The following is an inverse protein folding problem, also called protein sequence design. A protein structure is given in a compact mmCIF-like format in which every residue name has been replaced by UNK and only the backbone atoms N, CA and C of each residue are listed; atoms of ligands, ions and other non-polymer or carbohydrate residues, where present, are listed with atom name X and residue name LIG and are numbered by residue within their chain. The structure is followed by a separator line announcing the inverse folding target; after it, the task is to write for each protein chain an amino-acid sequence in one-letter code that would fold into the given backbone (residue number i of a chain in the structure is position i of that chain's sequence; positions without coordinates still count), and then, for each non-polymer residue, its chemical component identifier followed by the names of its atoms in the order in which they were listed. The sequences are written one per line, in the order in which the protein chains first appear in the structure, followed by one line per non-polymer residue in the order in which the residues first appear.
data_IF_516817864619
#
_entry.id   IF_516817864619
#
_cell.length_a   1.000
_cell.length_b   1.000
_cell.length_c   1.000
_cell.angle_alpha   90.00
_cell.angle_beta   90.00
_cell.angle_gamma   90.00
#
_symmetry.space_group_name_H-M   'P 1'
#
loop_
_entity.id
_entity.type
_entity.pdbx_description
1 polymer ?
#
# COMPACT_ATOMS: atom_id res chain seq x y z
N UNK A 1 15.42 -38.80 15.87
CA UNK A 1 14.19 -38.91 16.27
C UNK A 1 14.08 -37.94 17.85
N UNK A 2 14.65 -38.78 18.29
CA UNK A 2 14.64 -37.93 20.01
C UNK A 2 15.66 -36.19 19.45
N UNK A 3 16.49 -36.20 18.70
CA UNK A 3 17.34 -35.10 18.51
C UNK A 3 16.25 -33.72 17.97
N UNK A 4 15.60 -34.31 16.99
CA UNK A 4 14.28 -33.60 16.65
C UNK A 4 13.09 -32.96 17.55
N UNK A 5 12.59 -34.12 18.30
CA UNK A 5 12.03 -33.82 19.65
C UNK A 5 12.76 -32.43 20.60
N UNK A 6 14.43 -32.69 20.54
CA UNK A 6 14.74 -31.40 21.22
C UNK A 6 15.02 -30.51 20.71
N UNK A 7 14.86 -30.36 19.55
CA UNK A 7 15.11 -28.82 18.52
C UNK A 7 13.80 -28.29 18.66
N UNK A 8 12.77 -29.32 18.84
CA UNK A 8 11.14 -28.19 19.00
C UNK A 8 11.25 -27.41 20.49
N UNK A 9 12.18 -28.58 22.02
CA UNK A 9 12.36 -27.51 22.64
C UNK A 9 13.03 -26.39 22.74
N UNK A 10 13.60 -25.90 21.60
CA UNK A 10 14.45 -24.84 21.63
C UNK A 10 13.12 -23.68 20.69
N UNK A 11 12.40 -24.21 20.13
CA UNK A 11 11.27 -22.76 19.55
C UNK A 11 10.40 -22.82 21.02
N UNK A 12 10.94 -21.62 21.79
CA UNK A 12 10.36 -21.47 22.91
C UNK A 12 9.52 -20.38 22.77
N UNK A 13 8.74 -20.33 21.65
CA UNK A 13 7.52 -19.58 21.13
C UNK A 13 6.59 -19.67 20.28
N UNK A 14 5.90 -20.98 19.81
CA UNK A 14 5.24 -21.28 19.23
C UNK A 14 4.16 -21.68 19.36
N UNK A 15 3.13 -20.73 19.79
CA UNK A 15 1.96 -21.38 20.72
C UNK A 15 0.93 -21.53 19.95
N UNK A 16 0.75 -22.62 19.59
CA UNK A 16 -0.32 -23.59 18.86
C UNK A 16 -1.65 -24.06 19.86
N UNK A 17 -1.59 -23.42 21.06
CA UNK A 17 -2.97 -23.88 21.91
C UNK A 17 -3.89 -23.19 21.72
N UNK A 18 -4.39 -23.44 20.34
CA UNK A 18 -6.00 -23.09 20.54
C UNK A 18 -6.90 -23.24 19.32
N UNK A 19 -6.37 -24.53 18.69
CA UNK A 19 -6.66 -25.04 17.63
C UNK A 19 -6.19 -26.55 17.05
N UNK A 20 -7.88 -26.75 16.81
CA UNK A 20 -7.82 -28.53 16.89
C UNK A 20 -7.02 -29.11 15.08
N UNK A 21 -5.85 -29.06 15.20
CA UNK A 21 -4.72 -29.47 14.63
C UNK A 21 -4.69 -31.05 14.20
N UNK A 22 -6.43 -30.78 13.43
CA UNK A 22 -7.06 -32.57 12.91
C UNK A 22 -6.19 -32.78 11.58
N UNK A 23 -4.82 -33.40 12.02
CA UNK A 23 -4.00 -33.77 11.21
C UNK A 23 -1.84 -34.00 11.22
N UNK A 24 -2.34 -35.70 11.46
CA UNK A 24 -0.86 -36.15 11.88
C UNK A 24 -0.03 -35.14 10.68
N UNK A 25 1.26 -35.19 11.19
CA UNK A 25 2.30 -35.41 10.26
C UNK A 25 2.23 -35.86 8.78
N UNK A 26 1.49 -36.65 8.13
CA UNK A 26 1.18 -37.18 6.79
C UNK A 26 0.06 -36.66 5.68
N UNK A 27 -0.44 -35.40 5.71
CA UNK A 27 -1.13 -34.30 4.62
C UNK A 27 -0.21 -33.98 3.63
N UNK A 28 -0.35 -34.23 1.90
CA UNK A 28 -0.23 -33.56 1.28
C UNK A 28 -0.32 -31.73 1.37
N UNK A 29 -1.43 -31.33 2.51
CA UNK A 29 -1.51 -30.20 2.22
C UNK A 29 -1.46 -29.49 3.44
N UNK A 30 -0.97 -28.06 3.82
CA UNK A 30 -0.81 -27.60 5.19
C UNK A 30 -1.76 -25.81 4.77
N UNK A 31 -2.56 -26.06 5.53
CA UNK A 31 -3.28 -24.43 5.57
C UNK A 31 -3.39 -24.11 6.72
N UNK A 32 -2.28 -22.53 7.35
CA UNK A 32 -2.29 -21.67 8.57
C UNK A 32 -2.76 -20.85 8.39
N UNK A 33 -3.71 -19.92 6.76
CA UNK A 33 -3.99 -18.92 6.74
C UNK A 33 -4.87 -18.43 7.79
N UNK A 34 -4.47 -17.21 7.83
CA UNK A 34 -5.68 -16.41 8.75
C UNK A 34 -5.46 -16.62 10.36
N UNK A 35 -4.24 -17.12 10.58
CA UNK A 35 -3.82 -16.83 12.33
C UNK A 35 -3.25 -16.09 12.30
N UNK A 36 -3.26 -15.02 13.51
CA UNK A 36 -2.26 -14.20 13.68
C UNK A 36 -1.02 -14.46 14.62
N UNK A 37 -0.65 -15.69 13.47
CA UNK A 37 0.53 -16.30 13.59
C UNK A 37 1.78 -15.22 12.89
N UNK A 38 2.98 -15.27 13.63
CA UNK A 38 3.91 -14.33 14.03
C UNK A 38 5.36 -14.97 13.91
N UNK A 39 6.77 -14.41 13.72
CA UNK A 39 8.13 -14.68 13.66
C UNK A 39 8.29 -15.11 12.05
N UNK A 40 9.51 -16.24 11.89
CA UNK A 40 9.76 -16.48 10.75
C UNK A 40 9.32 -17.84 10.21
N UNK A 41 8.82 -18.40 9.30
CA UNK A 41 8.45 -19.60 8.80
C UNK A 41 9.92 -20.25 8.95
N UNK A 42 9.50 -21.41 9.66
CA UNK A 42 10.22 -22.49 9.67
C UNK A 42 11.28 -22.87 8.66
N UNK A 43 12.61 -22.81 8.66
CA UNK A 43 13.19 -23.65 7.75
C UNK A 43 13.15 -24.91 8.03
N UNK A 44 12.48 -25.66 8.77
CA UNK A 44 12.30 -27.39 8.66
C UNK A 44 11.15 -27.50 7.44
N UNK A 45 10.40 -26.33 7.34
CA UNK A 45 8.80 -26.33 6.37
C UNK A 45 9.66 -26.44 4.95
N UNK A 46 11.23 -26.42 4.71
CA UNK A 46 11.70 -26.25 3.67
C UNK A 46 12.08 -27.80 3.09
N UNK A 47 12.49 -28.41 4.35
CA UNK A 47 12.62 -29.81 3.77
C UNK A 47 12.14 -31.01 4.29
N UNK A 48 10.42 -30.28 4.36
CA UNK A 48 9.31 -31.29 3.93
C UNK A 48 9.24 -31.06 2.30
N UNK A 49 9.11 -32.65 1.86
CA UNK A 49 9.41 -33.03 0.69
C UNK A 49 7.95 -33.33 -0.58
N UNK A 50 6.49 -33.67 0.57
CA UNK A 50 5.98 -33.81 0.05
C UNK A 50 4.44 -33.46 -0.01
N UNK A 51 4.64 -31.65 0.04
CA UNK A 51 3.46 -30.77 0.23
C UNK A 51 2.96 -30.12 -0.92
N UNK A 52 2.04 -30.70 -1.25
CA UNK A 52 1.16 -30.17 -2.26
C UNK A 52 0.28 -29.03 -2.50
N UNK A 53 -0.13 -28.82 -1.42
CA UNK A 53 -0.90 -27.17 -0.85
C UNK A 53 0.07 -27.02 0.50
N UNK A 54 0.30 -25.29 -0.09
CA UNK A 54 0.52 -24.51 1.84
C UNK A 54 -0.20 -23.48 1.82
N UNK A 55 -0.99 -22.77 2.48
CA UNK A 55 -1.44 -21.64 3.07
C UNK A 55 -0.96 -21.03 4.42
N UNK A 56 -0.31 -19.78 4.05
CA UNK A 56 0.17 -19.41 5.28
C UNK A 56 -0.19 -17.52 5.00
N UNK A 57 -0.98 -17.41 4.07
CA UNK A 57 -1.36 -15.85 3.76
C UNK A 57 -2.88 -15.62 4.97
N UNK A 58 -2.72 -14.01 5.01
CA UNK A 58 -3.25 -13.54 6.32
C UNK A 58 -2.89 -13.61 7.62
N UNK A 59 -1.09 -13.72 7.87
CA UNK A 59 -0.82 -13.91 9.05
C UNK A 59 0.33 -13.26 9.29
N UNK A 60 0.76 -12.66 10.16
CA UNK A 60 2.19 -11.50 10.57
C UNK A 60 3.58 -12.10 10.58
N UNK A 61 3.58 -12.89 9.79
CA UNK A 61 4.87 -13.44 9.27
C UNK A 61 5.63 -12.63 8.91
N UNK A 62 6.92 -12.64 9.48
CA UNK A 62 8.27 -11.61 9.04
C UNK A 62 9.38 -12.49 8.39
N UNK A 63 10.32 -12.01 7.89
CA UNK A 63 11.72 -12.33 7.43
C UNK A 63 11.61 -12.82 6.00
N UNK A 64 12.75 -13.33 5.62
CA UNK A 64 13.10 -14.05 4.20
C UNK A 64 12.22 -15.59 4.43
N UNK A 65 11.51 -15.97 3.35
CA UNK A 65 10.94 -17.24 2.82
C UNK A 65 12.43 -17.95 2.89
N UNK A 66 12.01 -19.16 3.44
CA UNK A 66 13.31 -20.33 3.90
C UNK A 66 13.72 -20.86 2.41
N UNK A 67 14.82 -20.90 1.98
CA UNK A 67 14.87 -21.19 0.36
C UNK A 67 14.62 -23.01 0.65
N UNK A 68 13.83 -23.76 -0.12
CA UNK A 68 13.83 -24.82 0.00
C UNK A 68 12.88 -25.33 -1.56
N UNK A 69 13.04 -26.91 -1.67
CA UNK A 69 12.58 -27.22 -3.04
C UNK A 69 11.06 -26.88 -3.25
N UNK A 70 10.07 -27.04 -2.44
CA UNK A 70 8.56 -26.69 -3.09
C UNK A 70 8.18 -25.44 -2.45
N UNK A 71 9.02 -24.74 -1.33
CA UNK A 71 8.27 -23.38 -1.22
C UNK A 71 8.50 -22.52 -2.15
N UNK A 72 9.04 -22.13 -2.81
CA UNK A 72 9.50 -21.59 -4.03
C UNK A 72 8.53 -22.15 -5.48
N UNK A 73 8.05 -23.01 -5.27
CA UNK A 73 7.39 -23.74 -6.28
C UNK A 73 5.41 -23.76 -6.27
N UNK A 74 5.60 -22.86 -4.87
CA UNK A 74 4.36 -21.85 -4.80
C UNK A 74 3.89 -20.84 -5.27
N UNK A 75 2.40 -20.27 -5.72
CA UNK A 75 2.39 -18.76 -5.91
C UNK A 75 2.43 -18.10 -4.86
N UNK A 76 2.85 -16.63 -5.10
CA UNK A 76 2.76 -15.42 -4.08
C UNK A 76 1.58 -15.57 -3.52
N UNK A 77 0.77 -15.59 -4.16
CA UNK A 77 -0.84 -15.69 -3.30
C UNK A 77 -0.76 -16.36 -2.05
N UNK A 78 0.09 -17.79 -2.00
CA UNK A 78 -0.28 -18.78 -0.43
C UNK A 78 0.80 -17.84 0.91
N UNK A 79 1.32 -17.06 0.24
CA UNK A 79 2.09 -15.76 1.54
C UNK A 79 1.37 -14.57 1.21
N UNK A 80 0.61 -14.05 0.61
CA UNK A 80 -0.01 -13.11 0.29
C UNK A 80 -0.51 -12.06 2.20
N UNK A 81 -0.40 -10.82 2.31
CA UNK A 81 -0.93 -10.50 3.20
C UNK A 81 -0.26 -10.33 4.67
N UNK A 82 1.19 -10.86 4.50
CA UNK A 82 1.90 -10.77 5.65
C UNK A 82 3.04 -9.82 5.21
N UNK A 83 2.95 -8.84 6.06
CA UNK A 83 3.63 -7.07 5.60
C UNK A 83 5.40 -7.69 5.78
N UNK A 84 5.99 -8.27 6.83
CA UNK A 84 6.91 -8.43 7.03
C UNK A 84 7.69 -9.30 6.03
N UNK A 85 7.04 -9.89 5.61
CA UNK A 85 7.29 -11.29 4.34
C UNK A 85 8.48 -10.39 3.39
N UNK A 86 9.71 -11.73 2.71
CA UNK A 86 10.61 -11.61 1.77
C UNK A 86 10.65 -12.08 1.13
N UNK A 87 11.58 -12.26 -0.01
CA UNK A 87 11.81 -13.32 -1.25
C UNK A 87 11.48 -14.09 -2.31
N UNK A 88 11.30 -14.84 -2.73
CA UNK A 88 10.85 -16.07 -3.51
C UNK A 88 9.96 -16.63 -2.78
N UNK A 89 8.98 -16.91 -3.33
CA UNK A 89 7.84 -16.26 -4.77
C UNK A 89 7.66 -14.17 -4.96
N UNK A 90 7.38 -14.14 -3.64
CA UNK A 90 7.18 -12.75 -3.30
C UNK A 90 7.88 -12.34 -4.48
N UNK A 91 7.51 -10.51 -5.30
CA UNK A 91 8.31 -9.60 -5.70
C UNK A 91 9.28 -8.98 -4.68
N UNK A 92 8.98 -8.52 -3.49
CA UNK A 92 9.26 -7.88 -2.07
C UNK A 92 10.99 -8.87 -2.30
N UNK A 93 11.98 -7.68 -2.30
CA UNK A 93 13.57 -7.99 -1.82
C UNK A 93 13.71 -8.19 -0.75
N UNK A 94 14.03 -8.50 0.14
CA UNK A 94 15.03 -8.73 1.25
C UNK A 94 16.26 -8.07 1.17
N UNK A 95 15.99 -6.50 2.58
CA UNK A 95 17.01 -6.15 2.61
C UNK A 95 18.39 -6.85 3.18
N UNK A 96 19.16 -5.92 2.18
CA UNK A 96 20.72 -6.79 2.18
C UNK A 96 20.81 -7.89 0.76
N UNK A 97 20.42 -7.87 -0.05
CA UNK A 97 20.67 -8.56 -1.47
C UNK A 97 21.05 -7.17 -2.28
N UNK A 98 22.36 -6.54 -2.00
CA UNK A 98 23.03 -5.78 -2.97
C UNK A 98 23.90 -6.16 -4.00
N UNK A 99 23.14 -7.25 -5.15
CA UNK A 99 24.80 -6.41 -6.40
C UNK A 99 23.81 -6.58 -7.57
N UNK A 100 24.40 -4.94 -8.67
CA UNK A 100 24.10 -4.98 -9.79
C UNK A 100 22.00 -4.89 -10.62
N UNK A 101 21.81 -3.56 -10.35
CA UNK A 101 21.40 -3.01 -11.64
C UNK A 101 22.06 -3.29 -13.06
N UNK A 102 21.40 -4.19 -13.69
CA UNK A 102 22.05 -4.10 -14.92
C UNK A 102 19.99 -3.67 -15.98
N UNK A 103 20.63 -2.75 -16.70
CA UNK A 103 18.76 -2.21 -16.66
C UNK A 103 18.61 -2.95 -17.88
N UNK A 104 17.29 -3.69 -17.83
CA UNK A 104 16.58 -3.94 -19.52
C UNK A 104 15.12 -2.95 -18.83
N UNK A 105 14.84 -1.68 -19.36
CA UNK A 105 13.30 -1.65 -19.91
C UNK A 105 12.84 -2.41 -21.33
N UNK A 106 12.29 -3.37 -20.72
CA UNK A 106 10.94 -3.31 -21.62
C UNK A 106 9.42 -4.36 -20.74
N UNK A 107 8.40 -3.33 -21.30
CA UNK A 107 7.19 -4.17 -21.41
C UNK A 107 6.83 -4.06 -19.71
N UNK A 108 5.11 -3.06 -19.53
CA UNK A 108 5.02 -3.09 -18.47
C UNK A 108 4.50 -4.00 -18.14
N UNK A 109 4.31 -4.33 -16.24
CA UNK A 109 3.10 -5.03 -15.84
C UNK A 109 3.22 -4.20 -14.56
N UNK A 110 1.53 -3.91 -14.14
CA UNK A 110 1.02 -2.99 -12.84
C UNK A 110 1.17 -3.48 -11.91
N UNK A 111 2.44 -3.71 -11.27
CA UNK A 111 2.33 -4.57 -9.46
C UNK A 111 2.62 -3.13 -8.90
N UNK A 112 1.91 -2.30 -8.78
CA UNK A 112 1.74 -1.31 -7.02
C UNK A 112 0.16 -1.66 -6.42
N UNK A 113 -0.43 -2.86 -6.10
CA UNK A 113 -1.00 -3.15 -5.23
C UNK A 113 -0.15 -3.16 -3.58
N UNK A 114 0.08 -1.35 -2.60
CA UNK A 114 -0.28 -1.28 -1.80
C UNK A 114 -0.41 -0.04 -1.09
N UNK A 115 0.07 0.65 -2.02
CA UNK A 115 0.42 2.14 -1.97
C UNK A 115 -0.76 3.11 -2.60
N UNK A 116 -1.24 2.70 -4.27
CA UNK A 116 -2.28 3.18 -4.87
C UNK A 116 -3.63 3.54 -4.47
N UNK A 117 -4.23 2.78 -3.80
CA UNK A 117 -5.57 2.85 -2.97
C UNK A 117 -5.64 3.89 -2.57
N UNK A 118 -4.78 4.20 -1.59
CA UNK A 118 -4.83 5.56 -0.66
C UNK A 118 -4.41 6.96 -1.76
N UNK A 119 -3.67 7.08 -2.44
CA UNK A 119 -3.29 8.02 -3.16
C UNK A 119 -3.79 8.15 -4.57
N UNK A 120 -4.17 7.19 -5.10
CA UNK A 120 -4.73 7.33 -6.44
C UNK A 120 -6.42 7.83 -6.16
N UNK A 121 -6.93 7.45 -4.93
CA UNK A 121 -8.40 7.78 -4.59
C UNK A 121 -8.57 9.30 -4.41
N UNK A 122 -7.23 9.98 -3.68
CA UNK A 122 -7.29 11.31 -3.64
C UNK A 122 -6.81 12.10 -4.90
N UNK A 123 -5.82 11.39 -5.56
CA UNK A 123 -5.69 12.37 -6.92
C UNK A 123 -7.01 11.98 -7.73
N UNK A 124 -8.01 11.32 -8.00
CA UNK A 124 -8.72 11.16 -8.41
C UNK A 124 -9.88 12.04 -8.21
N UNK A 125 -10.46 12.09 -6.82
CA UNK A 125 -11.49 13.22 -6.06
C UNK A 125 -11.11 14.43 -6.34
N UNK A 126 -9.46 15.07 -6.78
CA UNK A 126 -8.82 16.11 -7.03
C UNK A 126 -9.34 16.09 -8.44
N UNK A 127 -8.84 15.46 -9.23
CA UNK A 127 -9.95 15.74 -10.28
C UNK A 127 -10.49 15.86 -10.99
N UNK A 128 -11.60 15.02 -10.39
CA UNK A 128 -12.98 15.14 -10.58
C UNK A 128 -13.73 16.42 -10.03
N UNK A 129 -13.29 16.60 -8.96
CA UNK A 129 -13.49 18.36 -8.79
C UNK A 129 -12.87 19.52 -9.17
N UNK A 130 -11.75 19.42 -10.04
CA UNK A 130 -11.37 20.53 -10.62
C UNK A 130 -12.59 20.17 -12.05
N UNK A 131 -12.76 19.45 -12.82
CA UNK A 131 -13.69 18.76 -13.85
C UNK A 131 -14.92 19.46 -13.66
N UNK A 132 -15.41 19.03 -12.67
CA UNK A 132 -16.53 19.48 -12.01
C UNK A 132 -16.98 20.97 -11.98
N UNK A 133 -16.06 21.48 -11.66
CA UNK A 133 -16.26 23.17 -10.98
C UNK A 133 -15.90 23.74 -12.28
N UNK A 134 -15.21 23.30 -13.48
CA UNK A 134 -15.14 23.74 -14.75
C UNK A 134 -16.28 23.51 -15.63
N UNK A 135 -16.71 22.41 -15.33
CA UNK A 135 -17.60 22.20 -16.26
C UNK A 135 -19.15 23.25 -15.63
N UNK A 136 -19.17 23.31 -14.45
CA UNK A 136 -20.43 24.25 -14.01
C UNK A 136 -19.99 25.43 -13.95
N UNK A 137 -19.32 25.80 -13.61
CA UNK A 137 -18.24 27.49 -14.50
C UNK A 137 -18.56 27.61 -15.27
N UNK A 138 -18.02 26.67 -16.65
CA UNK A 138 -18.19 26.88 -18.19
C UNK A 138 -19.78 27.15 -18.52
N UNK A 139 -20.40 26.50 -18.12
CA UNK A 139 -22.06 26.39 -17.98
C UNK A 139 -22.73 27.51 -17.80
N UNK A 140 -22.56 27.57 -16.53
CA UNK A 140 -22.78 29.41 -16.10
C UNK A 140 -22.57 30.58 -16.78
N UNK A 141 -21.04 30.15 -17.22
CA UNK A 141 -20.75 31.41 -18.13
C UNK A 141 -21.35 31.36 -19.93
N UNK A 142 -21.44 30.09 -20.42
CA UNK A 142 -22.44 30.39 -21.61
C UNK A 142 -24.17 30.78 -21.60
N UNK A 143 -24.24 30.78 -20.69
CA UNK A 143 -25.62 31.37 -20.11
C UNK A 143 -25.32 33.32 -20.73
N UNK A 144 -25.70 33.73 -21.54
CA UNK A 144 -26.07 34.72 -22.17
C UNK A 144 -26.49 35.71 -20.94
N UNK A 145 -27.65 35.37 -19.87
CA UNK A 145 -27.35 36.11 -18.79
C UNK A 145 -27.19 36.12 -17.47
N UNK A 146 -26.37 34.77 -17.06
CA UNK A 146 -25.72 34.93 -16.01
C UNK A 146 -24.40 35.66 -16.42
N UNK A 147 -24.08 35.06 -17.69
CA UNK A 147 -22.10 35.43 -18.08
C UNK A 147 -22.47 36.98 -17.96
N UNK A 148 -23.48 38.20 -17.88
CA UNK A 148 -23.51 39.60 -17.67
C UNK A 148 -23.71 39.96 -16.36
N UNK A 149 -24.25 39.13 -15.18
CA UNK A 149 -24.45 39.16 -13.86
C UNK A 149 -23.07 38.89 -13.36
N UNK A 150 -22.55 37.72 -13.75
CA UNK A 150 -21.28 37.32 -13.25
C UNK A 150 -20.08 38.36 -13.39
N UNK A 151 -20.12 39.05 -14.74
CA UNK A 151 -18.68 39.60 -15.11
C UNK A 151 -19.90 41.26 -14.17
N UNK A 152 -20.35 41.51 -14.09
CA UNK A 152 -21.39 42.62 -13.00
C UNK A 152 -20.12 42.45 -11.53
N UNK A 153 -20.58 41.47 -11.01
CA UNK A 153 -20.21 41.05 -9.84
C UNK A 153 -18.76 40.92 -9.88
N UNK A 154 -18.00 40.36 -10.67
CA UNK A 154 -16.47 40.67 -10.54
C UNK A 154 -15.70 41.66 -11.32
N UNK A 155 -16.65 42.82 -11.27
CA UNK A 155 -16.13 43.87 -11.50
C UNK A 155 -16.51 44.76 -10.31
N UNK A 156 -17.59 44.74 -9.73
CA UNK A 156 -18.00 45.46 -8.22
C UNK A 156 -17.20 44.84 -7.52
N UNK A 157 -16.63 43.91 -7.04
CA UNK A 157 -15.87 43.19 -6.22
C UNK A 157 -14.28 43.67 -6.33
N UNK A 158 -14.00 43.74 -7.46
CA UNK A 158 -12.93 44.26 -7.74
C UNK A 158 -12.49 45.50 -7.61
N UNK A 159 -13.31 46.55 -8.03
CA UNK A 159 -13.56 47.90 -7.46
C UNK A 159 -13.65 47.97 -5.70
N UNK A 160 -13.88 47.36 -5.42
CA UNK A 160 -14.21 46.93 -3.94
C UNK A 160 -12.78 46.93 -3.07
N UNK A 161 -12.21 45.57 -3.74
CA UNK A 161 -10.70 45.13 -3.44
C UNK A 161 -9.69 46.22 -3.29
N UNK A 162 -10.04 46.96 -4.82
CA UNK A 162 -9.15 48.14 -5.14
C UNK A 162 -8.73 49.29 -4.58
N UNK A 163 -10.36 49.61 -4.48
CA UNK A 163 -10.70 50.93 -3.06
C UNK A 163 -9.88 50.04 -1.55
N UNK A 164 -10.32 49.61 -1.39
CA UNK A 164 -9.70 48.66 0.16
C UNK A 164 -8.16 48.84 0.13
N UNK A 165 -7.36 48.28 -0.74
CA UNK A 165 -6.11 48.13 -0.92
C UNK A 165 -5.62 49.23 -1.04
N UNK A 166 -5.95 50.48 -1.69
CA UNK A 166 -5.52 51.84 -2.37
C UNK A 166 -5.88 52.54 -0.58
N UNK A 167 -6.95 52.43 -0.14
CA UNK A 167 -7.09 52.77 1.34
C UNK A 167 -6.19 52.33 2.41
N UNK A 168 -5.80 50.94 2.31
CA UNK A 168 -4.89 50.34 3.69
C UNK A 168 -3.72 50.54 3.26
N UNK A 169 -3.09 50.75 1.74
CA UNK A 169 -1.82 51.38 1.16
C UNK A 169 -1.42 52.47 1.53
N UNK A 170 -2.69 53.82 1.94
CA UNK A 170 -2.65 55.64 1.98
C UNK A 170 -2.25 55.48 3.49
N UNK A 171 -3.31 54.31 4.59
CA UNK A 171 -3.11 54.46 5.80
C UNK A 171 -2.14 53.44 6.32
N UNK A 172 -1.06 52.91 5.66
CA UNK A 172 0.11 51.58 5.88
C UNK A 172 1.11 53.64 5.60
N UNK A 173 1.19 53.98 4.66
CA UNK A 173 2.27 55.05 4.03
C UNK A 173 2.03 56.07 5.11
N UNK A 174 0.59 56.59 5.80
CA UNK A 174 0.97 57.16 6.78
C UNK A 174 1.36 57.46 8.22
N UNK A 175 1.45 56.18 8.54
CA UNK A 175 1.35 55.24 9.76
C UNK A 175 3.31 55.47 9.64
N UNK A 176 4.16 54.83 8.72
CA UNK A 176 5.44 54.76 8.35
C UNK A 176 6.00 56.41 8.20
N UNK A 177 5.21 57.02 8.08
CA UNK A 177 6.12 58.80 7.61
C UNK A 177 5.96 59.01 9.04
N UNK A 178 5.80 58.81 9.98
CA UNK A 178 6.04 59.68 11.27
C UNK A 178 6.57 58.69 12.09
#
# INVERSE_FOLDING_TARGET
MAEFIKNLRLVKNIDLSSNKLRGDILTDALDLSNNHLFGRIPSSLSEVHRLSLLDVSNDNFSWKIPIGTQLQSFDAVVYMRNTELCGAPLLKKCRGEETSSDGTEEGGEYGVEDKFISDGYFISLGLGFVVGLLGVCGTLLVNKSMRNLCFKLLNDARDWIYVRTRIYKLKILKTIKF
#
